data_IF_601875460748
#
_entry.id   IF_601875460748
#
_cell.length_a   1.000
_cell.length_b   1.000
_cell.length_c   1.000
_cell.angle_alpha   90.00
_cell.angle_beta   90.00
_cell.angle_gamma   90.00
#
_symmetry.space_group_name_H-M   'P 1'
#
loop_
_entity.id
_entity.type
_entity.pdbx_description
1 polymer ?
#
# COMPACT_ATOMS: atom_id res chain seq x y z
N UNK A 1 -4.92 8.06 15.72
CA UNK A 1 -4.47 7.93 14.56
C UNK A 1 -2.57 7.81 15.39
N UNK A 2 -1.90 7.10 14.80
CA UNK A 2 -0.16 6.59 14.30
C UNK A 2 0.97 7.39 15.29
N UNK A 3 1.52 7.89 15.84
CA UNK A 3 2.21 8.80 15.57
C UNK A 3 3.41 9.00 14.91
N UNK A 4 3.92 7.82 13.99
CA UNK A 4 4.31 8.21 12.72
C UNK A 4 3.81 7.53 11.57
N UNK A 5 3.60 7.52 10.76
CA UNK A 5 3.38 7.15 9.24
C UNK A 5 3.72 5.63 8.68
N UNK A 6 5.22 5.66 9.28
CA UNK A 6 5.25 4.00 8.83
C UNK A 6 5.04 3.21 10.11
N UNK A 7 4.21 3.76 11.17
CA UNK A 7 3.84 2.84 12.15
C UNK A 7 2.13 1.92 12.31
N UNK A 8 1.54 2.60 11.03
CA UNK A 8 0.39 1.93 10.36
C UNK A 8 0.64 0.78 9.45
N UNK A 9 1.16 0.98 8.07
CA UNK A 9 1.19 0.51 6.68
C UNK A 9 -0.14 0.96 6.56
N UNK A 10 -1.09 0.86 7.42
CA UNK A 10 -2.69 0.65 6.47
C UNK A 10 -3.19 0.57 5.39
N UNK A 11 -2.16 1.49 4.76
CA UNK A 11 -3.06 2.16 3.04
C UNK A 11 -2.31 1.14 2.34
N UNK A 12 -1.18 0.46 2.51
CA UNK A 12 -0.58 -0.76 1.27
C UNK A 12 -1.34 -1.80 1.62
N UNK A 13 -2.72 -2.25 2.36
CA UNK A 13 -3.34 -3.38 2.21
C UNK A 13 -4.19 -3.59 1.66
N UNK A 14 -4.79 -4.33 1.14
CA UNK A 14 -6.18 -4.64 0.59
C UNK A 14 -6.53 -6.35 0.24
N UNK A 15 -7.88 -5.97 0.30
CA UNK A 15 -8.53 -7.76 -0.11
C UNK A 15 -9.06 -7.74 -1.31
N UNK A 16 -8.92 -6.55 -2.32
CA UNK A 16 -9.56 -6.22 -3.45
C UNK A 16 -8.14 -6.39 -4.45
N UNK A 17 -8.04 -7.06 -5.34
CA UNK A 17 -7.35 -7.13 -6.21
C UNK A 17 -6.66 -5.57 -6.99
N UNK A 18 -8.02 -4.88 -6.81
CA UNK A 18 -8.31 -3.50 -7.67
C UNK A 18 -7.49 -2.44 -6.39
N UNK A 19 -6.92 -2.59 -6.04
CA UNK A 19 -6.02 -1.66 -4.98
C UNK A 19 -5.33 -0.90 -5.92
N UNK A 20 -5.04 0.10 -5.27
CA UNK A 20 -5.11 1.61 -5.86
C UNK A 20 -4.62 1.53 -7.49
N UNK A 21 -5.69 2.47 -8.23
CA UNK A 21 -5.18 2.79 -9.88
C UNK A 21 -4.15 3.10 -10.06
N UNK A 22 -3.79 2.88 -11.16
CA UNK A 22 -2.51 3.69 -11.35
C UNK A 22 -2.58 4.15 -12.93
N UNK A 23 -2.50 5.65 -13.33
CA UNK A 23 -2.52 6.11 -14.39
C UNK A 23 -1.93 6.46 -15.30
N UNK A 24 -1.70 7.09 -16.34
CA UNK A 24 -0.30 7.02 -17.53
C UNK A 24 0.66 8.08 -16.31
N UNK A 25 0.29 8.83 -15.79
CA UNK A 25 0.86 10.00 -15.15
C UNK A 25 1.25 9.02 -14.32
N UNK A 26 0.80 8.22 -13.61
CA UNK A 26 1.56 7.80 -12.49
C UNK A 26 2.29 6.77 -12.97
N UNK A 27 2.13 5.75 -14.22
CA UNK A 27 2.89 5.16 -14.55
C UNK A 27 4.33 5.69 -15.43
N UNK A 28 4.33 6.88 -16.01
CA UNK A 28 5.29 7.72 -15.34
C UNK A 28 6.36 7.79 -14.22
N UNK A 29 5.18 8.33 -13.33
CA UNK A 29 6.32 9.08 -12.20
C UNK A 29 6.96 7.62 -11.82
N UNK A 30 5.90 6.57 -11.62
CA UNK A 30 6.80 4.78 -11.28
C UNK A 30 8.13 4.50 -12.09
N UNK A 31 8.66 5.18 -12.90
CA UNK A 31 9.58 4.85 -14.20
C UNK A 31 10.15 3.88 -14.20
N UNK A 32 10.86 3.35 -14.57
CA UNK A 32 11.70 1.93 -14.48
C UNK A 32 11.18 0.92 -13.69
N UNK A 33 10.36 1.42 -12.59
CA UNK A 33 9.81 0.41 -11.92
C UNK A 33 8.46 0.31 -11.98
N UNK A 34 7.81 0.81 -13.23
CA UNK A 34 6.45 0.70 -13.08
C UNK A 34 6.28 -1.06 -13.90
N UNK A 35 7.15 -1.81 -14.63
CA UNK A 35 6.48 -3.04 -15.14
C UNK A 35 6.86 -3.85 -13.82
N UNK A 36 7.55 -3.91 -13.06
CA UNK A 36 7.62 -4.74 -11.51
C UNK A 36 6.21 -4.15 -10.33
N UNK A 37 5.80 -2.95 -10.57
CA UNK A 37 5.15 -2.63 -9.36
C UNK A 37 3.68 -2.86 -9.76
N UNK A 38 3.23 -2.76 -11.42
CA UNK A 38 1.65 -2.68 -11.53
C UNK A 38 1.59 -3.95 -12.14
N UNK A 39 -0.02 -3.91 -12.24
CA UNK A 39 -0.87 -5.00 -12.65
C UNK A 39 -1.41 -4.84 -13.31
N UNK A 40 -2.20 -5.34 -15.00
CA UNK A 40 -3.51 -5.53 -15.46
C UNK A 40 -4.45 -6.11 -15.21
N UNK A 41 -5.78 -5.55 -14.60
CA UNK A 41 -6.69 -6.50 -15.01
C UNK A 41 -7.39 -5.55 -15.96
N UNK A 42 -7.74 -6.45 -16.99
CA UNK A 42 -8.35 -6.04 -18.37
C UNK A 42 -7.83 -4.70 -19.17
N UNK A 43 -8.40 -3.73 -18.95
CA UNK A 43 -8.03 -2.95 -19.49
C UNK A 43 -7.27 -1.56 -18.64
N UNK A 44 -7.32 -1.58 -16.82
CA UNK A 44 -6.69 -0.51 -16.28
C UNK A 44 -5.66 -1.24 -15.45
N UNK A 45 -4.91 -0.50 -15.19
CA UNK A 45 -3.79 -0.59 -14.26
C UNK A 45 -3.71 -0.59 -12.44
N UNK A 46 -3.52 -1.42 -11.93
CA UNK A 46 -3.13 -1.14 -10.73
C UNK A 46 -1.52 -1.25 -9.97
N UNK A 47 -1.52 -1.36 -8.21
CA UNK A 47 -0.29 -1.26 -7.92
C UNK A 47 -0.59 -2.95 -7.91
N UNK A 48 0.41 -3.89 -8.05
CA UNK A 48 0.74 -5.17 -7.77
C UNK A 48 0.66 -5.20 -6.55
N UNK A 49 -0.10 -6.28 -5.80
CA UNK A 49 -0.36 -6.86 -4.37
C UNK A 49 0.82 -8.05 -4.58
N UNK A 50 1.07 -8.25 -3.27
CA UNK A 50 1.96 -9.63 -2.81
C UNK A 50 0.78 -10.25 -1.93
N UNK A 51 1.01 -11.71 -1.41
CA UNK A 51 -0.07 -12.24 -0.19
C UNK A 51 0.55 -11.74 0.67
N UNK A 52 -0.28 -11.42 1.85
CA UNK A 52 -0.03 -10.83 3.26
C UNK A 52 -0.77 -11.95 4.39
N UNK A 53 -1.28 -13.06 3.82
CA UNK A 53 -2.46 -13.60 4.57
C UNK A 53 -3.01 -14.62 3.26
N UNK A 54 -4.04 -15.52 4.14
CA UNK A 54 -5.06 -16.12 3.26
C UNK A 54 -6.07 -15.38 2.36
N UNK A 55 -6.55 -14.21 2.85
CA UNK A 55 -7.55 -13.30 2.31
C UNK A 55 -6.96 -11.97 1.85
N UNK A 56 -5.33 -11.48 2.06
CA UNK A 56 -4.87 -10.51 2.49
C UNK A 56 -3.91 -10.19 1.94
N UNK A 57 -3.74 -9.25 1.30
CA UNK A 57 -2.98 -8.66 0.31
C UNK A 57 -1.88 -7.53 0.80
N UNK A 58 -0.97 -7.38 0.74
CA UNK A 58 -0.25 -5.86 0.75
C UNK A 58 0.28 -5.56 -0.38
N UNK A 59 0.38 -4.18 -1.17
CA UNK A 59 1.14 -3.81 -2.33
C UNK A 59 2.74 -4.49 -2.02
N UNK A 60 3.09 -4.49 -3.21
CA UNK A 60 4.38 -5.25 -3.62
C UNK A 60 5.48 -4.24 -2.94
N UNK A 61 5.47 -3.13 -3.04
CA UNK A 61 6.10 -1.62 -2.37
C UNK A 61 6.49 -1.27 -1.12
N UNK A 62 5.57 -1.99 -0.42
CA UNK A 62 5.53 -2.08 1.37
C UNK A 62 6.39 -3.16 1.70
N UNK A 63 7.90 -2.49 1.98
CA UNK A 63 8.82 -2.96 2.89
C UNK A 63 8.54 -3.16 4.58
N UNK A 64 7.93 -4.22 5.60
CA UNK A 64 8.06 -4.43 6.82
C UNK A 64 8.89 -4.87 7.46
N UNK A 65 9.19 -4.31 8.46
CA UNK A 65 10.36 -4.08 9.74
C UNK A 65 9.56 -4.86 10.93
N UNK A 66 9.50 -6.43 11.06
CA UNK A 66 8.81 -6.82 12.31
C UNK A 66 9.41 -6.59 13.43
N UNK A 67 10.89 -6.25 13.66
CA UNK A 67 11.88 -6.28 14.96
C UNK A 67 11.58 -4.74 15.31
N UNK A 68 11.18 -3.92 14.36
CA UNK A 68 10.41 -2.42 14.95
C UNK A 68 9.49 -2.43 15.11
N UNK A 69 8.16 -2.85 13.81
CA UNK A 69 6.94 -2.94 13.82
C UNK A 69 6.53 -1.97 12.61
N UNK A 70 7.78 -1.44 11.90
CA UNK A 70 7.69 -0.08 11.14
C UNK A 70 7.28 -0.88 9.50
N UNK A 71 6.92 -0.08 9.17
CA UNK A 71 6.09 -0.23 7.61
C UNK A 71 6.92 0.86 6.87
N UNK A 72 7.43 0.52 5.75
CA UNK A 72 7.95 1.74 4.58
C UNK A 72 7.43 1.09 2.99
N UNK A 73 6.88 2.17 2.61
CA UNK A 73 6.78 2.29 1.22
C UNK A 73 8.05 2.85 0.42
N UNK A 74 8.76 1.62 -0.48
CA UNK A 74 9.83 2.09 -0.84
C UNK A 74 9.25 3.17 -2.18
N UNK A 75 8.46 3.58 -2.43
CA UNK A 75 8.46 4.11 -3.61
C UNK A 75 7.62 5.61 -2.74
N UNK A 76 8.16 5.93 -1.86
CA UNK A 76 7.27 6.76 -1.42
C UNK A 76 6.90 8.34 -2.07
N UNK A 77 7.95 9.14 -3.05
CA UNK A 77 8.37 9.92 -3.46
C UNK A 77 7.47 9.91 -5.21
N UNK A 78 7.46 8.68 -5.47
CA UNK A 78 7.20 7.94 -6.66
C UNK A 78 5.64 7.75 -6.51
N UNK A 79 5.27 7.42 -5.57
CA UNK A 79 3.68 6.78 -4.99
C UNK A 79 2.48 7.44 -6.20
N UNK A 80 1.58 6.86 -6.71
CA UNK A 80 0.70 7.13 -7.86
C UNK A 80 -0.16 7.83 -6.53
N UNK A 81 -0.95 9.09 -7.17
CA UNK A 81 -1.90 10.17 -7.26
C UNK A 81 -2.75 9.86 -5.59
N UNK A 82 -3.43 8.84 -6.01
CA UNK A 82 -4.97 7.64 -4.71
C UNK A 82 -3.68 7.41 -3.41
N UNK A 83 -2.29 7.16 -3.83
CA UNK A 83 -1.52 6.85 -2.57
C UNK A 83 -0.94 8.09 -1.72
N UNK A 84 -1.01 8.92 -2.84
CA UNK A 84 -0.35 10.22 -2.46
C UNK A 84 -1.55 10.91 -1.23
N UNK A 85 -2.94 11.21 -2.09
CA UNK A 85 -4.08 11.67 -1.46
C UNK A 85 -4.32 10.87 -0.16
N UNK A 86 -3.70 9.91 0.43
CA UNK A 86 -3.81 9.39 1.52
C UNK A 86 -2.29 10.01 2.62
N UNK A 87 -1.90 11.09 2.43
CA UNK A 87 -0.89 11.92 3.30
C UNK A 87 -1.78 12.30 4.80
N UNK A 88 -0.77 11.57 5.57
CA UNK A 88 -1.16 11.21 6.97
C UNK A 88 -1.83 12.70 7.75
N UNK A 89 -3.19 12.45 8.21
CA UNK A 89 -3.77 13.45 8.71
C UNK A 89 -4.64 13.49 7.70
N UNK A 90 -4.98 13.52 6.49
CA UNK A 90 -5.76 13.57 5.62
C UNK A 90 -7.17 12.83 5.64
N UNK A 91 -7.95 13.46 5.36
CA UNK A 91 -9.63 12.43 5.59
C UNK A 91 -9.31 11.00 4.89
N UNK A 92 -8.83 11.51 3.91
CA UNK A 92 -8.83 10.08 3.41
C UNK A 92 -7.70 8.65 3.80
N UNK A 93 -6.91 9.22 4.91
CA UNK A 93 -5.85 8.55 5.61
C UNK A 93 -6.93 8.12 6.95
N UNK A 94 -8.00 8.80 7.65
CA UNK A 94 -8.46 8.24 8.33
C UNK A 94 -9.08 7.27 7.75
N UNK A 95 -10.31 7.70 6.99
CA UNK A 95 -10.82 6.50 6.33
C UNK A 95 -10.37 5.17 6.14
N UNK A 96 -8.92 5.36 5.65
CA UNK A 96 -8.09 4.01 5.64
C UNK A 96 -7.54 3.41 6.57
N UNK A 97 -7.16 4.14 7.91
CA UNK A 97 -7.34 3.88 9.14
C UNK A 97 -8.59 3.12 9.81
N UNK A 98 -9.76 3.80 9.91
CA UNK A 98 -11.31 3.08 10.34
C UNK A 98 -11.38 2.22 9.70
N UNK A 99 -11.16 1.96 8.20
CA UNK A 99 -11.44 0.64 7.78
C UNK A 99 -10.74 -0.48 7.52
N UNK A 100 -9.20 -0.01 7.21
CA UNK A 100 -8.46 -0.99 7.75
C UNK A 100 -7.02 -1.69 8.42
N UNK A 101 -7.22 -0.50 9.85
CA UNK A 101 -6.32 -0.76 10.57
C UNK A 101 -6.14 -1.74 11.38
N UNK A 102 -6.85 -3.28 10.81
CA UNK A 102 -6.43 -4.26 11.43
C UNK A 102 -5.59 -5.04 10.75
N UNK A 103 -5.62 -4.92 9.61
CA UNK A 103 -4.88 -5.74 8.43
C UNK A 103 -3.50 -5.99 8.84
N UNK A 104 -2.53 -4.84 8.66
CA UNK A 104 -1.45 -4.65 9.16
C UNK A 104 -0.99 -5.34 10.48
N UNK A 105 -1.70 -5.51 11.62
CA UNK A 105 -1.69 -6.09 12.40
C UNK A 105 -1.73 -8.17 12.26
N UNK A 106 -2.71 -8.23 11.67
CA UNK A 106 -2.96 -9.55 11.28
C UNK A 106 -1.58 -10.06 10.29
N UNK A 107 -1.61 -9.45 9.36
CA UNK A 107 -0.13 -9.66 8.66
C UNK A 107 1.45 -9.72 9.34
N UNK A 108 1.46 -8.74 10.34
CA UNK A 108 2.57 -9.07 11.28
C UNK A 108 2.43 -10.34 12.08
N UNK A 109 1.35 -10.41 12.76
CA UNK A 109 1.40 -11.90 13.50
C UNK A 109 1.38 -12.94 12.68
N UNK A 110 1.71 -13.05 11.25
CA UNK A 110 2.22 -14.08 10.27
C UNK A 110 3.64 -14.22 9.98
N UNK A 111 4.50 -13.15 10.90
CA UNK A 111 5.84 -12.39 10.24
C UNK A 111 6.42 -13.15 11.11
N UNK A 112 6.07 -13.14 12.29
CA UNK A 112 6.43 -13.60 13.90
C UNK A 112 6.43 -15.19 14.26
#
# INVERSE_FOLDING_TARGET
MPEACTGCGTCCFSESPRHARVTGDDHERLGEDADRLVTWIGNEAFMRLAPAGEDLHKCIALEIDPARGAFLCAIYERRPQICRDLERGSPACGGELATKGERPKRALALLR
#
